data_IF_392563669337
#
_entry.id   IF_392563669337
#
_cell.length_a   1.000
_cell.length_b   1.000
_cell.length_c   1.000
_cell.angle_alpha   90.00
_cell.angle_beta   90.00
_cell.angle_gamma   90.00
#
_symmetry.space_group_name_H-M   'P 1'
#
loop_
_entity.id
_entity.type
_entity.pdbx_description
1 polymer ?
#
# COMPACT_ATOMS: atom_id res chain seq x y z
N UNK A 1 0.06 -9.80 -6.17
CA UNK A 1 0.56 -9.01 -7.01
C UNK A 1 -0.32 -9.67 -8.58
N UNK A 2 -0.52 -8.99 -9.69
CA UNK A 2 -1.35 -9.15 -11.34
C UNK A 2 -0.12 -9.08 -11.72
N UNK A 3 0.19 -9.73 -13.05
CA UNK A 3 1.26 -9.08 -13.92
C UNK A 3 0.06 -9.41 -15.62
N UNK A 4 0.19 -8.30 -15.29
CA UNK A 4 -0.91 -7.73 -17.21
C UNK A 4 0.16 -7.84 -18.40
N UNK A 5 -0.27 -8.82 -19.04
CA UNK A 5 0.67 -8.96 -20.25
C UNK A 5 0.63 -8.12 -20.95
N UNK A 6 1.72 -7.18 -21.81
CA UNK A 6 1.81 -5.95 -22.82
C UNK A 6 0.92 -6.37 -23.69
N UNK A 7 0.27 -5.37 -24.36
CA UNK A 7 -0.62 -5.38 -25.59
C UNK A 7 -2.03 -5.73 -25.14
N UNK A 8 -2.48 -6.22 -23.45
CA UNK A 8 -3.42 -6.19 -23.12
C UNK A 8 -4.31 -4.61 -23.08
N UNK A 9 -5.88 -4.95 -23.63
CA UNK A 9 -6.51 -3.85 -23.60
C UNK A 9 -7.87 -4.26 -22.71
N UNK A 10 -8.08 -3.45 -21.22
CA UNK A 10 -9.04 -3.91 -20.31
C UNK A 10 -10.41 -3.16 -20.80
N UNK A 11 -11.65 -3.80 -20.41
CA UNK A 11 -12.52 -2.97 -20.57
C UNK A 11 -13.32 -2.63 -18.99
N UNK A 12 -13.77 -1.39 -18.79
CA UNK A 12 -14.25 -0.92 -17.96
C UNK A 12 -14.66 -1.86 -16.78
N UNK A 13 -14.60 -1.85 -15.53
CA UNK A 13 -15.65 -2.84 -14.66
C UNK A 13 -14.81 -4.24 -14.80
N UNK A 14 -13.60 -4.45 -15.15
CA UNK A 14 -12.84 -5.77 -14.80
C UNK A 14 -12.31 -5.80 -13.58
N UNK A 15 -12.67 -6.62 -13.20
CA UNK A 15 -12.19 -7.54 -11.54
C UNK A 15 -10.82 -8.54 -12.91
N UNK A 16 -9.57 -8.07 -12.77
CA UNK A 16 -8.42 -8.92 -13.03
C UNK A 16 -7.44 -9.61 -11.99
N UNK A 17 -7.38 -10.94 -12.23
CA UNK A 17 -6.71 -11.76 -11.04
C UNK A 17 -5.33 -12.70 -11.22
N UNK A 18 -4.56 -13.03 -10.83
CA UNK A 18 -3.39 -13.66 -11.55
C UNK A 18 -1.92 -13.18 -11.77
N UNK A 19 -1.14 -14.38 -12.17
CA UNK A 19 0.03 -14.13 -13.32
C UNK A 19 0.21 -15.13 -14.19
N UNK A 20 0.35 -14.74 -15.05
CA UNK A 20 -0.29 -13.55 -15.98
C UNK A 20 -1.99 -12.92 -15.34
N UNK A 21 -2.42 -12.07 -15.74
CA UNK A 21 -3.43 -11.49 -15.44
C UNK A 21 -4.77 -12.19 -16.24
N UNK A 22 -5.95 -12.45 -15.62
CA UNK A 22 -6.97 -12.96 -16.82
C UNK A 22 -8.38 -12.39 -16.23
N UNK A 23 -9.40 -11.90 -17.16
CA UNK A 23 -10.56 -11.35 -16.64
C UNK A 23 -11.41 -12.54 -15.93
N UNK A 24 -11.67 -12.35 -14.47
CA UNK A 24 -12.65 -13.15 -13.74
C UNK A 24 -13.96 -12.93 -13.71
N UNK A 25 -14.40 -11.34 -13.77
CA UNK A 25 -15.70 -11.25 -13.90
C UNK A 25 -15.87 -9.50 -13.32
N UNK A 26 -17.21 -9.16 -13.77
CA UNK A 26 -17.33 -7.60 -13.44
C UNK A 26 -17.29 -7.35 -11.94
N UNK A 27 -16.53 -5.95 -11.72
CA UNK A 27 -16.47 -5.18 -10.80
C UNK A 27 -18.29 -4.74 -10.33
N UNK A 28 -18.58 -5.17 -9.56
CA UNK A 28 -19.75 -4.91 -8.44
C UNK A 28 -19.99 -3.32 -8.09
N UNK A 29 -20.97 -2.48 -8.15
CA UNK A 29 -21.23 -1.05 -7.67
C UNK A 29 -20.85 -1.30 -6.21
N UNK A 30 -21.07 -2.06 -5.69
CA UNK A 30 -20.39 -2.09 -4.37
C UNK A 30 -18.81 -2.13 -4.03
N UNK A 31 -19.08 -2.96 -4.38
CA UNK A 31 -16.94 -2.97 -5.19
C UNK A 31 -16.47 -1.96 -5.23
N UNK A 32 -17.22 -0.96 -6.04
CA UNK A 32 -16.76 0.30 -6.75
C UNK A 32 -16.75 1.11 -5.64
N UNK A 33 -18.16 1.36 -5.09
CA UNK A 33 -18.53 2.27 -3.88
C UNK A 33 -16.74 2.15 -2.68
N UNK A 34 -16.99 0.67 -1.98
CA UNK A 34 -15.62 0.23 -1.28
C UNK A 34 -14.22 0.86 -1.83
N UNK A 35 -14.36 0.54 -3.47
CA UNK A 35 -12.71 1.19 -3.85
C UNK A 35 -12.52 2.73 -3.49
N UNK A 36 -13.60 3.39 -4.07
CA UNK A 36 -13.40 4.87 -3.71
C UNK A 36 -13.89 5.70 -2.64
N UNK A 37 -14.19 4.70 -0.94
CA UNK A 37 -14.15 5.09 0.06
C UNK A 37 -12.83 5.01 0.55
N UNK A 38 -12.28 3.68 -0.01
CA UNK A 38 -10.50 3.58 0.40
C UNK A 38 -9.77 4.30 -0.88
N UNK A 39 -10.05 4.67 -1.66
CA UNK A 39 -9.49 5.94 -2.30
C UNK A 39 -9.30 7.25 -1.40
N UNK A 40 -10.47 7.82 -0.74
CA UNK A 40 -10.41 8.55 -0.04
C UNK A 40 -9.83 8.63 1.14
N UNK A 41 -9.82 7.47 1.78
CA UNK A 41 -8.86 7.01 2.97
C UNK A 41 -7.81 7.47 3.04
N UNK A 42 -6.96 7.53 1.38
CA UNK A 42 -5.54 7.39 1.66
C UNK A 42 -5.09 9.13 0.96
N UNK A 43 -5.97 9.74 0.73
CA UNK A 43 -6.55 11.03 0.50
C UNK A 43 -6.41 11.85 2.26
N UNK A 44 -7.32 11.00 2.66
CA UNK A 44 -7.76 12.13 4.55
C UNK A 44 -5.97 11.47 5.20
N UNK A 45 -5.91 10.87 4.90
CA UNK A 45 -4.55 10.38 5.92
C UNK A 45 -2.82 11.09 5.74
N UNK A 46 -3.22 11.39 4.03
CA UNK A 46 -2.08 12.56 3.64
C UNK A 46 -2.27 13.77 4.08
N UNK A 47 -3.81 14.24 3.96
CA UNK A 47 -4.19 15.77 4.46
C UNK A 47 -3.91 15.71 5.95
N UNK A 48 -3.88 14.36 7.38
CA UNK A 48 -3.85 14.65 8.30
C UNK A 48 -2.62 14.82 8.64
N UNK A 49 -1.39 13.77 7.70
CA UNK A 49 -0.14 14.03 7.82
C UNK A 49 0.58 15.48 7.71
N UNK A 50 -0.29 16.18 6.36
CA UNK A 50 0.41 17.64 6.42
C UNK A 50 0.24 18.54 7.56
N UNK A 51 -1.37 18.05 8.15
CA UNK A 51 -1.64 19.32 9.21
C UNK A 51 -1.18 18.99 10.09
N UNK A 52 -1.17 17.84 10.85
CA UNK A 52 -0.18 17.29 12.03
C UNK A 52 1.45 17.65 11.51
N UNK A 53 2.20 17.96 10.52
CA UNK A 53 3.40 18.03 10.62
C UNK A 53 3.44 19.62 11.24
N UNK A 54 4.77 19.71 12.38
CA UNK A 54 5.24 20.86 13.07
C UNK A 54 6.82 20.76 12.50
N UNK A 55 6.94 22.21 12.36
CA UNK A 55 8.79 22.09 12.54
C UNK A 55 9.14 21.58 14.12
N UNK A 56 10.62 21.27 13.31
CA UNK A 56 11.21 20.42 14.74
C UNK A 56 12.66 20.63 14.19
N UNK A 57 13.66 20.93 15.42
CA UNK A 57 14.90 21.15 15.40
C UNK A 57 15.56 19.86 15.21
N UNK A 58 16.80 19.73 13.87
CA UNK A 58 16.89 17.89 13.47
C UNK A 58 17.88 18.12 14.86
N UNK A 59 17.60 16.36 15.15
CA UNK A 59 18.72 16.10 16.46
C UNK A 59 20.31 16.06 15.12
N UNK A 60 21.18 16.52 16.12
CA UNK A 60 22.55 16.61 15.73
C UNK A 60 23.33 15.27 15.82
N UNK A 61 23.15 14.23 17.21
CA UNK A 61 23.28 13.26 17.74
C UNK A 61 21.98 12.14 17.47
N UNK A 62 22.43 10.93 17.64
CA UNK A 62 21.39 10.25 18.25
C UNK A 62 20.78 9.64 19.30
N UNK A 63 19.70 9.78 19.90
CA UNK A 63 19.19 9.82 21.59
C UNK A 63 19.46 8.59 21.93
N UNK A 64 20.40 9.00 23.21
CA UNK A 64 20.21 7.97 23.57
C UNK A 64 18.95 6.95 23.87
N UNK A 65 19.36 5.14 23.82
CA UNK A 65 18.43 4.59 23.91
C UNK A 65 16.92 4.58 22.54
N UNK A 66 17.66 5.17 21.57
CA UNK A 66 16.69 5.20 21.13
C UNK A 66 15.88 4.18 20.66
N UNK A 67 14.12 3.75 20.73
CA UNK A 67 13.43 2.62 20.24
C UNK A 67 13.87 2.12 19.03
N UNK A 68 14.12 0.95 19.21
CA UNK A 68 14.09 0.01 17.48
C UNK A 68 12.72 -0.41 17.48
N UNK A 69 12.11 -0.58 16.53
CA UNK A 69 10.61 -1.51 15.76
C UNK A 69 10.94 -2.66 16.76
N UNK A 70 10.34 -3.32 17.69
CA UNK A 70 10.42 -4.31 18.33
C UNK A 70 9.25 -5.11 17.37
N UNK A 71 8.98 -5.52 16.21
CA UNK A 71 8.62 -6.72 15.53
C UNK A 71 8.07 -7.66 15.86
N UNK A 72 6.93 -8.33 15.71
CA UNK A 72 6.06 -9.43 16.51
C UNK A 72 6.69 -10.71 15.89
N UNK A 73 7.28 -10.67 14.67
CA UNK A 73 7.87 -11.62 13.70
C UNK A 73 9.28 -11.71 14.27
N UNK A 74 10.13 -12.98 14.06
CA UNK A 74 11.73 -13.24 14.66
C UNK A 74 12.08 -13.15 12.96
N UNK A 75 12.15 -12.30 12.16
CA UNK A 75 12.57 -12.32 10.84
C UNK A 75 13.83 -12.72 10.76
N UNK A 76 14.80 -13.97 10.05
CA UNK A 76 16.12 -14.36 9.68
C UNK A 76 15.73 -14.38 8.43
N UNK A 77 16.32 -13.80 7.55
CA UNK A 77 16.67 -13.73 6.22
C UNK A 77 17.37 -14.82 5.63
N UNK A 78 16.55 -15.65 5.12
CA UNK A 78 17.22 -17.15 4.14
C UNK A 78 18.58 -16.48 2.79
N UNK A 79 19.63 -16.15 3.57
CA UNK A 79 20.83 -16.37 2.92
C UNK A 79 22.16 -16.71 3.26
N UNK A 80 22.26 -18.12 3.68
CA UNK A 80 23.25 -18.82 4.05
C UNK A 80 23.14 -20.01 3.89
N UNK A 81 23.25 -20.77 2.63
CA UNK A 81 23.01 -22.19 1.80
C UNK A 81 23.35 -21.78 0.65
#
# INVERSE_FOLDING_TARGET
MSFVKAGFQGEARQLLVGSPARVLRQVTDQELHWKHLNTKEYQDLAIRCRTGLSETKPLTQAEENRPRLKGTTDVKPKSAQ
#
